data_IF_864596088225
#
_entry.id   IF_864596088225
#
_cell.length_a   1.000
_cell.length_b   1.000
_cell.length_c   1.000
_cell.angle_alpha   90.00
_cell.angle_beta   90.00
_cell.angle_gamma   90.00
#
_symmetry.space_group_name_H-M   'P 1'
#
loop_
_entity.id
_entity.type
_entity.pdbx_description
1 polymer ?
#
# COMPACT_ATOMS: atom_id res chain seq x y z
N UNK A 1 86.96 23.68 -33.03
CA UNK A 1 85.57 24.66 -32.69
C UNK A 1 84.01 23.93 -32.95
N UNK A 2 84.03 23.48 -31.29
CA UNK A 2 82.75 22.51 -31.61
C UNK A 2 81.51 22.64 -30.74
N UNK A 3 80.40 23.22 -31.36
CA UNK A 3 79.53 23.50 -30.46
C UNK A 3 78.85 22.28 -30.08
N UNK A 4 78.33 22.08 -29.20
CA UNK A 4 77.28 20.99 -28.47
C UNK A 4 76.48 21.64 -28.34
N UNK A 5 74.95 20.92 -29.46
CA UNK A 5 73.76 21.23 -29.47
C UNK A 5 72.76 20.12 -28.25
N UNK A 6 72.71 20.42 -27.02
CA UNK A 6 71.98 19.84 -26.13
C UNK A 6 70.46 19.26 -26.61
N UNK A 7 70.14 18.11 -26.52
CA UNK A 7 68.77 17.72 -26.66
C UNK A 7 67.90 17.58 -25.50
N UNK A 8 66.94 18.04 -25.63
CA UNK A 8 65.91 18.21 -24.69
C UNK A 8 65.04 17.07 -24.79
N UNK A 9 64.85 16.70 -23.52
CA UNK A 9 64.18 15.27 -23.73
C UNK A 9 62.72 15.35 -23.03
N UNK A 10 61.27 15.89 -24.24
CA UNK A 10 60.26 16.08 -23.35
C UNK A 10 59.80 15.20 -22.99
N UNK A 11 59.56 14.95 -21.89
CA UNK A 11 58.91 13.75 -20.99
C UNK A 11 57.26 14.13 -20.88
N UNK A 12 56.47 13.51 -21.81
CA UNK A 12 55.01 13.89 -22.07
C UNK A 12 54.69 12.48 -20.92
N UNK A 13 54.03 13.28 -19.59
CA UNK A 13 53.28 12.52 -18.74
C UNK A 13 52.29 12.37 -19.26
N UNK A 14 51.34 11.16 -19.48
CA UNK A 14 49.85 11.14 -20.09
C UNK A 14 49.23 10.32 -18.83
N UNK A 15 48.44 11.47 -18.18
CA UNK A 15 47.67 11.22 -17.29
C UNK A 15 46.74 10.48 -17.34
N UNK A 16 46.65 8.95 -17.12
CA UNK A 16 45.21 7.66 -17.22
C UNK A 16 44.59 8.37 -15.68
N UNK A 17 43.15 8.92 -16.08
CA UNK A 17 42.26 9.71 -15.68
C UNK A 17 41.45 8.29 -15.26
N UNK A 18 41.60 7.47 -14.27
CA UNK A 18 40.91 6.17 -13.87
C UNK A 18 39.51 7.19 -13.33
N UNK A 19 38.37 7.20 -14.13
CA UNK A 19 37.09 7.34 -14.00
C UNK A 19 36.32 6.26 -12.91
N UNK A 20 36.14 6.65 -11.56
CA UNK A 20 35.57 5.57 -11.02
C UNK A 20 34.35 5.82 -11.12
N UNK A 21 33.43 4.53 -11.66
CA UNK A 21 32.11 4.83 -11.90
C UNK A 21 31.57 4.44 -10.72
N UNK A 22 31.64 4.93 -9.72
CA UNK A 22 30.41 4.31 -8.79
C UNK A 22 28.77 3.88 -9.07
N UNK A 23 29.32 2.48 -8.94
CA UNK A 23 28.12 1.81 -9.57
C UNK A 23 27.13 1.71 -7.73
N UNK A 24 25.94 2.73 -8.06
CA UNK A 24 24.97 3.03 -6.67
C UNK A 24 24.48 1.54 -6.71
N UNK A 25 25.07 0.63 -5.60
CA UNK A 25 24.46 -0.60 -5.31
C UNK A 25 23.22 0.11 -4.91
N UNK A 26 22.02 -0.07 -5.43
CA UNK A 26 20.48 -0.43 -4.66
C UNK A 26 20.61 -1.29 -4.02
N UNK A 27 20.37 -0.24 -2.49
CA UNK A 27 20.83 -1.24 -1.01
C UNK A 27 18.98 -1.74 -0.81
N UNK A 28 18.77 -2.77 -0.69
CA UNK A 28 17.27 -3.44 -0.66
C UNK A 28 16.79 -3.92 0.83
N UNK A 29 16.25 -3.35 1.20
CA UNK A 29 15.05 -3.77 2.73
C UNK A 29 14.27 -4.85 2.91
N UNK A 30 14.19 -5.66 3.30
CA UNK A 30 13.14 -6.84 3.86
C UNK A 30 12.47 -6.63 5.19
N UNK A 31 12.74 -4.97 5.66
CA UNK A 31 11.78 -4.43 7.10
C UNK A 31 11.88 -3.05 7.03
N UNK A 32 10.70 -2.76 7.50
CA UNK A 32 10.28 -1.58 7.83
C UNK A 32 9.03 -1.09 8.60
N UNK A 33 8.72 -0.04 8.18
CA UNK A 33 7.59 1.34 8.84
C UNK A 33 7.60 2.03 7.51
N UNK A 34 6.28 2.09 7.09
CA UNK A 34 5.32 3.07 6.53
C UNK A 34 4.43 3.81 6.85
N UNK A 35 4.38 5.30 6.42
CA UNK A 35 3.15 5.67 7.31
C UNK A 35 2.47 5.80 6.03
N UNK A 36 1.84 6.15 5.54
CA UNK A 36 0.45 6.56 4.36
C UNK A 36 -0.77 7.60 5.02
N UNK A 37 -0.50 7.80 4.17
CA UNK A 37 -2.05 8.89 4.15
C UNK A 37 -3.09 8.23 3.00
N UNK A 38 -3.98 7.90 3.09
CA UNK A 38 -5.57 8.01 2.44
C UNK A 38 -6.33 9.47 2.35
N UNK A 39 -6.72 9.10 0.83
CA UNK A 39 -7.57 10.02 0.65
C UNK A 39 -8.75 9.81 0.07
N UNK A 40 -9.92 9.93 0.48
CA UNK A 40 -11.03 9.62 0.17
C UNK A 40 -12.05 10.48 -0.46
N UNK A 41 -12.68 10.52 -1.37
CA UNK A 41 -13.55 11.80 -2.18
C UNK A 41 -15.26 11.14 -1.17
N UNK A 42 -15.27 11.96 -0.60
CA UNK A 42 -16.60 11.20 0.33
C UNK A 42 -18.12 11.24 -0.89
N UNK A 43 -17.91 12.63 -1.95
CA UNK A 43 -19.07 12.94 -2.84
C UNK A 43 -19.07 11.92 -3.47
N UNK A 44 -18.08 11.11 -4.38
CA UNK A 44 -17.89 10.37 -5.03
C UNK A 44 -18.44 8.91 -4.42
N UNK A 45 -17.93 8.87 -2.86
CA UNK A 45 -18.66 7.62 -2.22
C UNK A 45 -20.00 7.61 -1.94
N UNK A 46 -20.53 8.76 -1.53
CA UNK A 46 -21.69 8.63 -1.21
C UNK A 46 -22.87 9.43 -2.20
N UNK A 47 -22.54 9.12 -3.67
CA UNK A 47 -23.19 10.31 -4.94
C UNK A 47 -24.51 9.93 -4.61
N UNK A 48 -25.04 8.90 -4.60
CA UNK A 48 -26.50 8.20 -4.93
C UNK A 48 -26.79 7.99 -3.03
N UNK A 49 -26.66 8.83 -2.45
CA UNK A 49 -26.75 8.31 -0.72
C UNK A 49 -26.96 9.38 -0.39
N UNK A 50 -29.03 9.87 0.56
CA UNK A 50 -29.02 10.93 1.54
C UNK A 50 -27.93 11.37 1.93
N UNK A 51 -26.64 11.10 2.56
CA UNK A 51 -25.26 11.23 3.05
C UNK A 51 -24.63 12.57 2.17
N UNK A 52 -24.77 11.71 0.94
CA UNK A 52 -24.15 13.32 -0.11
C UNK A 52 -24.96 15.06 0.22
N UNK A 53 -25.56 14.67 0.92
CA UNK A 53 -26.32 16.12 1.00
C UNK A 53 -25.61 17.02 2.18
N UNK A 54 -24.56 16.08 3.10
CA UNK A 54 -24.30 16.54 4.58
C UNK A 54 -22.58 16.78 4.07
N UNK A 55 -22.31 16.47 2.75
CA UNK A 55 -21.06 16.97 2.09
C UNK A 55 -20.84 18.04 1.11
N UNK A 56 -19.48 18.92 1.40
CA UNK A 56 -19.34 20.10 0.76
C UNK A 56 -17.94 20.61 0.07
N UNK A 57 -17.90 21.13 -0.34
CA UNK A 57 -16.44 21.83 -0.93
C UNK A 57 -15.58 21.20 -0.16
N UNK A 58 -15.74 22.11 1.85
CA UNK A 58 -14.51 21.84 2.44
C UNK A 58 -14.66 20.39 2.84
N UNK A 59 -15.44 19.83 3.18
CA UNK A 59 -15.24 18.40 4.16
C UNK A 59 -15.36 17.25 2.62
N UNK A 60 -15.65 17.64 1.72
CA UNK A 60 -15.25 16.39 0.49
C UNK A 60 -14.26 15.23 0.66
N UNK A 61 -13.46 15.54 1.08
CA UNK A 61 -11.99 14.64 1.14
C UNK A 61 -11.86 14.82 2.48
N UNK A 62 -11.74 13.63 2.99
CA UNK A 62 -11.69 13.15 3.97
C UNK A 62 -9.89 12.41 4.19
N UNK A 63 -9.05 12.86 5.01
CA UNK A 63 -7.92 12.26 5.24
C UNK A 63 -8.00 11.13 6.51
N UNK A 64 -7.37 10.04 6.24
CA UNK A 64 -6.83 9.00 7.01
C UNK A 64 -5.51 8.45 6.87
N UNK A 65 -5.08 8.11 8.33
CA UNK A 65 -3.58 7.80 8.38
C UNK A 65 -3.46 6.09 8.90
N UNK A 66 -2.13 5.53 8.21
CA UNK A 66 -1.89 4.21 7.94
C UNK A 66 -0.77 3.75 8.57
N UNK A 67 -0.83 2.82 8.97
CA UNK A 67 0.64 2.08 8.96
C UNK A 67 1.26 0.59 8.62
N UNK A 68 2.20 0.32 7.35
CA UNK A 68 2.34 -0.60 7.41
C UNK A 68 3.65 -0.93 7.86
N UNK A 69 3.76 -2.03 8.66
CA UNK A 69 4.98 -2.64 9.24
C UNK A 69 5.27 -4.42 9.18
N UNK A 70 6.63 -4.46 8.70
CA UNK A 70 6.55 -5.40 7.84
C UNK A 70 8.18 -5.75 8.17
N UNK A 71 8.29 -7.42 7.97
CA UNK A 71 9.45 -7.61 7.94
C UNK A 71 9.70 -9.19 6.83
N UNK A 72 10.58 -9.94 6.47
CA UNK A 72 10.63 -10.56 5.33
C UNK A 72 9.79 -11.61 5.50
N UNK A 73 8.65 -11.86 6.09
CA UNK A 73 8.27 -13.16 6.31
C UNK A 73 6.71 -12.53 6.56
N UNK A 74 6.09 -11.25 7.19
CA UNK A 74 4.91 -11.00 7.60
C UNK A 74 4.72 -9.37 7.56
N UNK A 75 3.58 -8.95 7.77
CA UNK A 75 3.26 -7.68 7.29
C UNK A 75 2.21 -6.92 8.40
N UNK A 76 1.74 -6.32 8.95
CA UNK A 76 0.54 -5.96 9.07
C UNK A 76 0.32 -4.27 8.60
N UNK A 77 -0.90 -3.93 7.58
CA UNK A 77 -1.16 -2.67 7.63
C UNK A 77 -2.39 -2.62 8.29
N UNK A 78 -2.67 -1.58 9.36
CA UNK A 78 -3.52 -0.94 9.94
C UNK A 78 -3.87 0.20 9.85
N UNK A 79 -4.93 1.14 10.50
CA UNK A 79 -4.93 2.47 10.96
C UNK A 79 -4.37 3.02 11.90
N UNK A 80 -3.77 4.39 11.70
CA UNK A 80 -3.03 4.91 13.32
C UNK A 80 -4.33 5.21 13.63
N UNK A 81 -4.45 5.47 15.16
CA UNK A 81 -5.48 5.95 15.78
C UNK A 81 -5.21 7.55 16.01
N UNK A 82 -6.41 8.12 15.81
CA UNK A 82 -6.10 9.64 15.42
C UNK A 82 -6.88 9.94 16.55
N UNK A 83 -6.75 10.63 17.41
CA UNK A 83 -7.72 11.10 18.64
C UNK A 83 -8.75 12.39 18.20
N UNK A 84 -8.11 12.87 16.85
CA UNK A 84 -8.42 14.53 16.13
C UNK A 84 -9.56 13.73 15.25
N UNK A 85 -10.02 12.20 15.11
CA UNK A 85 -11.12 11.75 14.13
C UNK A 85 -12.85 12.00 15.05
N UNK A 86 -13.28 14.02 14.00
CA UNK A 86 -14.06 14.52 14.69
C UNK A 86 -15.27 13.50 13.98
N UNK A 87 -16.18 14.46 14.33
CA UNK A 87 -18.12 13.46 13.85
C UNK A 87 -18.03 12.39 12.28
N UNK A 88 -17.19 13.07 11.88
CA UNK A 88 -17.01 12.11 10.15
C UNK A 88 -16.28 11.02 9.95
N UNK A 89 -15.72 10.38 11.29
CA UNK A 89 -14.92 9.53 11.79
C UNK A 89 -14.88 7.84 10.72
N UNK A 90 -16.32 7.88 11.07
CA UNK A 90 -17.50 6.77 10.99
C UNK A 90 -18.14 6.76 9.40
N UNK A 91 -17.54 7.88 8.36
CA UNK A 91 -17.38 7.86 7.05
C UNK A 91 -16.75 6.99 6.09
N UNK A 92 -15.71 6.53 7.04
CA UNK A 92 -14.40 4.98 5.96
C UNK A 92 -13.98 4.28 6.67
N UNK A 93 -13.74 3.15 6.05
CA UNK A 93 -13.79 1.49 6.58
C UNK A 93 -12.07 1.85 7.33
N UNK A 94 -12.07 1.14 8.15
CA UNK A 94 -10.48 1.54 9.03
C UNK A 94 -10.05 -0.13 9.39
N UNK A 95 -9.54 -1.29 8.27
CA UNK A 95 -9.44 -2.35 8.19
C UNK A 95 -8.41 -2.69 8.69
N UNK A 96 -8.03 -3.84 9.63
CA UNK A 96 -6.56 -4.37 9.36
C UNK A 96 -6.42 -5.53 8.93
N UNK A 97 -5.23 -5.56 8.06
CA UNK A 97 -4.44 -6.69 7.07
C UNK A 97 -3.71 -7.05 7.78
N UNK A 98 -2.75 -8.16 8.12
CA UNK A 98 -1.89 -9.61 8.56
C UNK A 98 -1.35 -10.13 7.28
N UNK A 99 -0.27 -10.24 6.66
CA UNK A 99 0.30 -10.91 5.72
C UNK A 99 0.61 -11.95 5.90
N UNK A 100 1.34 -13.02 5.86
CA UNK A 100 2.03 -14.48 6.52
C UNK A 100 2.75 -14.80 4.96
N UNK A 101 3.55 -14.20 4.81
CA UNK A 101 4.03 -14.42 3.01
C UNK A 101 4.63 -16.03 2.93
N UNK A 102 5.38 -16.52 4.15
CA UNK A 102 5.95 -18.02 3.91
C UNK A 102 4.73 -19.00 4.18
N UNK A 103 3.61 -18.39 4.49
CA UNK A 103 2.15 -19.20 4.61
C UNK A 103 1.31 -19.01 3.13
N UNK A 104 1.57 -17.85 2.46
CA UNK A 104 0.49 -17.73 1.68
C UNK A 104 -0.71 -17.14 2.32
N UNK A 105 -0.59 -16.78 3.50
CA UNK A 105 -2.23 -16.47 3.83
C UNK A 105 -2.23 -14.96 4.78
N UNK A 106 -3.20 -14.82 4.85
CA UNK A 106 -3.98 -13.24 5.46
C UNK A 106 -5.21 -13.56 6.56
N UNK A 107 -5.04 -12.80 7.71
CA UNK A 107 -5.98 -12.79 8.64
C UNK A 107 -6.47 -10.80 8.78
N UNK A 108 -7.24 -10.66 8.47
CA UNK A 108 -8.14 -9.41 8.43
C UNK A 108 -9.52 -9.34 9.24
N UNK A 109 -9.09 -8.01 9.83
CA UNK A 109 -9.95 -7.49 11.10
C UNK A 109 -10.87 -6.05 10.39
N UNK A 110 -12.00 -6.89 10.03
CA UNK A 110 -12.97 -6.03 9.56
C UNK A 110 -13.52 -5.29 10.57
N UNK A 111 -13.89 -4.02 10.73
CA UNK A 111 -14.94 -2.69 11.57
C UNK A 111 -16.29 -2.89 10.96
N UNK A 112 -17.83 -3.73 11.42
CA UNK A 112 -18.61 -3.52 11.33
C UNK A 112 -19.63 -3.57 12.19
N UNK A 113 -20.64 -2.51 12.24
CA UNK A 113 -21.90 -2.21 13.11
C UNK A 113 -20.97 -1.67 14.25
N UNK A 114 -19.37 -1.24 15.04
CA UNK A 114 -18.58 -1.38 16.10
C UNK A 114 -18.04 -2.56 16.51
N UNK A 115 -18.38 -3.53 16.16
CA UNK A 115 -17.97 -4.95 16.34
C UNK A 115 -16.71 -5.20 15.42
N UNK A 116 -15.66 -6.12 15.48
CA UNK A 116 -14.40 -6.51 14.75
C UNK A 116 -14.72 -8.22 14.31
N UNK A 117 -14.81 -8.33 13.13
CA UNK A 117 -14.91 -9.64 12.41
C UNK A 117 -13.44 -9.73 12.13
N UNK A 118 -13.71 -11.19 12.17
CA UNK A 118 -12.03 -12.11 11.99
C UNK A 118 -12.16 -12.80 10.59
N UNK A 119 -11.59 -12.60 9.84
CA UNK A 119 -11.03 -13.47 8.81
C UNK A 119 -9.80 -14.25 8.57
N UNK A 120 -9.69 -15.28 8.44
CA UNK A 120 -8.74 -15.95 8.07
C UNK A 120 -8.61 -16.39 6.56
N UNK A 121 -7.95 -16.26 5.51
CA UNK A 121 -8.11 -16.45 4.02
C UNK A 121 -6.45 -16.54 3.26
N UNK A 122 -6.43 -17.43 2.06
CA UNK A 122 -5.06 -17.25 1.58
C UNK A 122 -4.49 -16.06 0.78
N UNK A 123 -3.28 -15.42 0.80
CA UNK A 123 -3.29 -14.28 -0.19
C UNK A 123 -3.52 -14.33 -1.63
N UNK A 124 -4.64 -13.64 -1.90
CA UNK A 124 -5.14 -13.04 -3.04
C UNK A 124 -4.20 -13.01 -4.29
N UNK A 125 -4.26 -14.03 -5.60
CA UNK A 125 -3.21 -13.72 -6.49
C UNK A 125 -4.18 -13.12 -7.74
N UNK A 126 -3.04 -11.80 -7.75
CA UNK A 126 -3.78 -11.00 -8.39
C UNK A 126 -2.96 -10.36 -9.67
N UNK A 127 -3.53 -10.51 -10.94
CA UNK A 127 -2.74 -10.27 -12.42
C UNK A 127 -1.97 -9.12 -12.66
N UNK A 128 -1.12 -8.93 -12.19
CA UNK A 128 -0.60 -7.11 -12.41
C UNK A 128 -0.39 -6.90 -14.18
N UNK A 129 -0.49 -5.84 -14.15
CA UNK A 129 0.09 -5.70 -15.87
C UNK A 129 0.57 -4.39 -15.22
N UNK A 130 2.55 -4.62 -15.26
CA UNK A 130 3.56 -3.63 -15.46
C UNK A 130 3.64 -2.39 -16.19
N UNK A 131 4.14 -1.70 -16.16
CA UNK A 131 3.77 -0.18 -17.29
C UNK A 131 5.15 0.52 -16.68
N UNK A 132 5.55 1.29 -18.14
CA UNK A 132 6.57 1.88 -17.86
C UNK A 132 6.30 3.45 -17.25
N UNK A 133 5.38 3.65 -16.42
CA UNK A 133 5.55 4.83 -16.13
C UNK A 133 5.99 4.61 -15.01
N UNK A 134 6.59 5.63 -14.34
CA UNK A 134 7.75 6.27 -12.93
C UNK A 134 7.29 6.94 -12.06
N UNK A 135 7.61 7.22 -10.87
CA UNK A 135 7.26 8.05 -10.14
C UNK A 135 8.00 7.85 -8.80
N UNK A 136 8.49 9.13 -8.45
CA UNK A 136 8.85 9.40 -7.21
C UNK A 136 8.23 9.50 -5.82
N UNK A 137 7.94 8.50 -4.77
CA UNK A 137 7.08 8.51 -3.87
C UNK A 137 8.34 8.13 -2.51
N UNK A 138 8.15 9.33 -1.56
CA UNK A 138 9.11 9.38 -0.15
C UNK A 138 10.16 9.01 -0.42
N UNK A 139 11.16 9.58 -1.69
CA UNK A 139 12.29 9.34 -1.75
C UNK A 139 12.73 7.72 -2.85
N UNK A 140 11.66 6.84 -2.84
CA UNK A 140 12.03 6.09 -3.83
C UNK A 140 11.05 6.11 -5.19
N UNK A 141 12.06 5.04 -6.34
CA UNK A 141 11.70 5.03 -7.47
C UNK A 141 11.21 4.06 -7.37
N UNK A 142 9.56 4.39 -7.63
CA UNK A 142 8.63 3.63 -7.88
C UNK A 142 7.88 3.30 -9.74
N UNK A 143 7.34 2.13 -9.99
CA UNK A 143 6.88 1.62 -10.98
C UNK A 143 5.68 1.38 -10.98
N UNK A 144 4.84 2.09 -12.03
CA UNK A 144 2.88 1.86 -11.91
C UNK A 144 2.86 -0.03 -12.90
N UNK A 145 1.62 -0.26 -11.94
CA UNK A 145 1.21 -1.61 -12.17
C UNK A 145 -0.22 -0.98 -12.11
N UNK A 146 -1.04 -2.63 -12.70
CA UNK A 146 -2.37 -2.04 -13.09
C UNK A 146 -2.88 -3.05 -12.45
N UNK A 147 -4.10 -3.39 -11.91
CA UNK A 147 -5.06 -4.91 -11.94
C UNK A 147 -5.97 -4.01 -12.10
N UNK A 148 -6.77 -4.88 -13.06
CA UNK A 148 -8.25 -5.41 -13.34
C UNK A 148 -8.74 -5.50 -12.83
N UNK A 149 -9.93 -5.14 -11.87
CA UNK A 149 -10.54 -6.00 -10.96
C UNK A 149 -11.63 -6.77 -11.66
N UNK A 150 -12.55 -5.99 -12.43
CA UNK A 150 -13.31 -6.19 -13.72
C UNK A 150 -13.28 -5.21 -14.51
N UNK A 151 -14.19 -5.62 -15.43
CA UNK A 151 -14.51 -4.56 -16.68
C UNK A 151 -14.61 -3.03 -16.54
N UNK A 152 -15.06 -3.20 -15.11
CA UNK A 152 -15.52 -1.51 -14.66
C UNK A 152 -14.77 -1.09 -13.51
N UNK A 153 -13.34 -1.72 -13.06
CA UNK A 153 -13.14 -1.25 -11.75
C UNK A 153 -11.67 -1.84 -11.74
N UNK A 154 -10.42 -0.45 -12.28
CA UNK A 154 -8.95 -0.98 -12.33
C UNK A 154 -8.59 -0.10 -10.42
N UNK A 155 -7.64 -0.68 -10.59
CA UNK A 155 -6.90 -0.68 -9.51
C UNK A 155 -5.23 -0.14 -9.27
N UNK A 156 -4.70 0.87 -9.67
CA UNK A 156 -3.11 1.28 -9.62
C UNK A 156 -2.49 1.32 -9.08
N UNK A 157 -1.52 0.81 -8.90
CA UNK A 157 -0.18 0.34 -8.01
C UNK A 157 0.99 1.33 -8.43
N UNK A 158 1.66 1.50 -7.25
CA UNK A 158 3.20 2.63 -7.40
C UNK A 158 3.76 1.08 -6.91
N UNK A 159 4.93 0.87 -7.02
CA UNK A 159 5.74 0.08 -5.89
C UNK A 159 7.33 0.11 -6.47
N UNK A 160 8.28 -0.28 -5.33
CA UNK A 160 9.57 0.04 -5.48
C UNK A 160 10.24 -1.43 -5.28
N UNK A 161 11.21 -2.15 -6.05
CA UNK A 161 11.74 -2.87 -5.72
C UNK A 161 12.86 -2.84 -4.57
N UNK A 162 13.05 -1.60 -3.98
CA UNK A 162 14.20 -1.43 -3.21
C UNK A 162 13.73 -1.93 -1.88
N UNK A 163 12.28 -1.80 -1.59
CA UNK A 163 11.61 -2.37 -0.40
C UNK A 163 11.56 -4.07 -1.22
N UNK A 164 11.97 -5.19 -0.72
CA UNK A 164 11.63 -6.59 -1.13
C UNK A 164 10.63 -7.18 -1.03
N UNK A 165 9.74 -6.77 0.09
CA UNK A 165 8.61 -7.86 0.44
C UNK A 165 7.35 -7.15 -0.49
N UNK A 166 6.18 -8.23 -0.91
CA UNK A 166 5.54 -7.97 -1.88
C UNK A 166 3.79 -7.66 -1.17
N UNK A 167 4.04 -6.46 -0.40
CA UNK A 167 3.34 -5.89 -0.28
C UNK A 167 2.64 -4.72 -0.02
N UNK A 168 1.29 -4.34 0.50
CA UNK A 168 0.95 -2.75 0.22
C UNK A 168 -0.02 -2.61 1.17
N UNK A 169 -0.93 -1.44 0.98
CA UNK A 169 -2.03 -0.92 1.62
C UNK A 169 -3.73 -2.06 1.49
N UNK A 170 -4.09 -1.69 2.42
CA UNK A 170 -5.51 -3.24 2.19
C UNK A 170 -5.05 -3.97 1.72
N UNK A 171 -4.28 -4.93 2.18
CA UNK A 171 -3.48 -6.33 2.09
C UNK A 171 -3.19 -6.30 0.33
N UNK A 172 -3.06 -5.37 -0.54
CA UNK A 172 -2.62 -5.91 -1.89
C UNK A 172 -1.15 -6.11 -1.93
N UNK A 173 -0.87 -7.42 -2.94
CA UNK A 173 0.56 -8.05 -2.72
C UNK A 173 0.95 -8.36 -4.24
N UNK A 174 1.89 -9.34 -4.28
CA UNK A 174 1.92 -10.04 -5.56
C UNK A 174 2.68 -8.70 -6.77
N UNK A 175 2.96 -7.77 -6.61
CA UNK A 175 4.47 -7.08 -7.22
C UNK A 175 5.88 -7.33 -6.82
N UNK A 176 6.81 -7.27 -7.69
CA UNK A 176 8.04 -7.26 -7.45
C UNK A 176 8.22 -6.88 -6.35
N UNK A 177 7.71 -5.97 -5.19
CA UNK A 177 8.44 -4.77 -4.12
C UNK A 177 7.17 -4.57 -4.03
N UNK A 178 7.75 -3.97 -2.45
CA UNK A 178 6.80 -2.63 -1.86
C UNK A 178 5.62 -2.11 -2.27
N UNK A 179 4.28 -1.79 -2.14
CA UNK A 179 3.40 -0.86 -2.92
C UNK A 179 3.53 0.82 -1.62
N UNK A 180 4.29 2.02 -2.35
CA UNK A 180 4.06 2.97 -1.63
C UNK A 180 2.96 3.41 -2.00
N UNK A 181 2.11 3.83 -3.62
CA UNK A 181 1.27 4.27 -3.99
C UNK A 181 -0.20 3.16 -4.12
N UNK A 182 -1.52 3.44 -3.78
CA UNK A 182 -2.46 2.89 -4.35
C UNK A 182 -3.59 3.63 -4.32
N UNK A 183 -4.30 3.35 -5.69
CA UNK A 183 -5.44 4.02 -5.64
C UNK A 183 -6.86 3.42 -6.89
N UNK A 184 -8.23 4.01 -6.81
CA UNK A 184 -8.78 3.45 -7.71
C UNK A 184 -8.98 4.33 -9.15
N UNK A 185 -8.95 3.79 -9.89
CA UNK A 185 -9.00 5.11 -11.80
C UNK A 185 -9.97 6.04 -11.43
N UNK A 186 -10.89 5.78 -10.86
CA UNK A 186 -11.74 7.16 -10.99
C UNK A 186 -11.21 8.32 -9.59
N UNK A 187 -9.99 7.52 -8.91
CA UNK A 187 -9.38 8.91 -7.65
C UNK A 187 -10.42 8.96 -6.24
N UNK A 188 -11.26 8.17 -6.48
CA UNK A 188 -12.21 7.68 -5.75
C UNK A 188 -11.40 7.95 -3.89
N UNK A 189 -10.38 6.79 -3.79
CA UNK A 189 -9.75 7.09 -2.86
C UNK A 189 -7.93 6.27 -3.25
N UNK A 190 -7.35 7.04 -2.47
CA UNK A 190 -6.16 7.30 -3.14
C UNK A 190 -5.08 7.10 -2.23
N UNK A 191 -4.39 5.97 -1.70
CA UNK A 191 -3.04 5.81 -0.78
C UNK A 191 -1.50 6.95 -1.38
N UNK A 192 -0.96 7.22 -0.61
CA UNK A 192 0.29 7.88 -0.90
C UNK A 192 1.27 7.25 0.37
N UNK A 193 2.38 6.52 0.65
CA UNK A 193 3.27 6.44 1.44
C UNK A 193 4.13 8.04 1.78
N UNK A 194 3.85 8.00 2.79
CA UNK A 194 4.67 9.95 3.35
C UNK A 194 5.58 9.65 4.23
N UNK A 195 5.74 9.02 4.84
CA UNK A 195 6.91 8.21 5.31
C UNK A 195 7.83 6.80 5.77
N UNK A 196 9.10 6.89 5.43
CA UNK A 196 9.22 5.22 5.87
C UNK A 196 10.01 5.13 6.27
N UNK A 197 10.78 4.29 7.02
CA UNK A 197 11.52 4.03 8.64
C UNK A 197 12.15 2.49 8.16
N UNK A 198 13.11 2.53 8.43
CA UNK A 198 13.90 1.38 8.26
C UNK A 198 14.40 0.55 9.17
N UNK A 199 13.09 0.33 10.49
CA UNK A 199 12.93 -0.25 11.80
C UNK A 199 12.30 -1.08 11.95
N UNK A 200 13.21 -2.62 12.35
CA UNK A 200 12.37 -3.85 12.24
C UNK A 200 11.29 -3.80 13.08
N UNK A 201 10.06 -4.32 12.69
CA UNK A 201 8.73 -4.04 13.70
C UNK A 201 8.60 -5.34 15.07
N UNK A 202 8.70 -4.95 16.23
CA UNK A 202 8.23 -5.90 17.14
C UNK A 202 7.28 -7.23 16.41
N UNK A 203 7.38 -8.55 16.61
CA UNK A 203 7.20 -9.23 16.52
C UNK A 203 5.27 -9.57 17.03
N UNK A 204 4.64 -8.84 18.27
CA UNK A 204 3.98 -8.88 18.62
C UNK A 204 3.17 -7.69 17.99
N UNK A 205 3.56 -7.09 17.02
CA UNK A 205 2.64 -5.72 16.49
C UNK A 205 2.47 -6.52 15.29
N UNK A 206 3.23 -7.93 14.65
CA UNK A 206 2.77 -8.63 13.70
C UNK A 206 1.97 -9.64 13.55
N UNK A 207 1.50 -10.10 14.75
CA UNK A 207 0.55 -10.77 15.39
C UNK A 207 -1.04 -10.19 15.64
N UNK A 208 -2.16 -10.81 14.71
CA UNK A 208 -3.58 -10.20 15.34
C UNK A 208 -4.02 -10.57 17.02
N UNK A 209 -4.24 -9.65 17.10
CA UNK A 209 -5.20 -10.13 18.63
C UNK A 209 -6.75 -10.60 18.22
N UNK A 210 -7.33 -11.71 18.08
CA UNK A 210 -8.43 -12.21 17.81
C UNK A 210 -9.16 -12.58 19.04
N UNK A 211 -8.74 -13.16 20.23
CA UNK A 211 -8.98 -13.72 21.78
C UNK A 211 -9.48 -14.70 20.93
N UNK A 212 -11.18 -14.74 21.38
CA UNK A 212 -11.66 -16.01 21.46
C UNK A 212 -13.10 -16.20 19.89
N UNK A 213 -12.83 -14.72 19.42
CA UNK A 213 -13.72 -14.65 18.37
C UNK A 213 -13.95 -15.77 17.30
N UNK A 214 -15.41 -15.89 16.74
CA UNK A 214 -15.20 -16.75 15.68
C UNK A 214 -14.22 -16.11 14.08
N UNK A 215 -13.53 -16.60 13.49
CA UNK A 215 -12.86 -16.51 12.55
C UNK A 215 -14.15 -16.93 11.32
N UNK A 216 -14.16 -16.81 10.08
CA UNK A 216 -14.54 -16.58 9.18
C UNK A 216 -13.87 -17.00 8.03
N UNK A 217 -13.70 -17.35 6.93
CA UNK A 217 -13.45 -17.20 5.53
C UNK A 217 -14.19 -15.97 4.79
N UNK A 218 -13.18 -15.89 3.58
CA UNK A 218 -14.38 -14.37 3.32
C UNK A 218 -15.36 -15.45 2.54
N UNK A 219 -15.57 -16.28 2.12
CA UNK A 219 -16.87 -17.01 0.89
C UNK A 219 -18.38 -17.12 2.29
N UNK A 220 -17.13 -17.31 3.59
CA UNK A 220 -18.36 -17.60 4.22
C UNK A 220 -18.85 -16.63 5.10
N UNK A 221 -17.98 -15.53 5.04
CA UNK A 221 -18.46 -13.80 5.12
C UNK A 221 -19.37 -13.39 4.36
N UNK A 222 -18.93 -13.54 3.45
CA UNK A 222 -19.92 -12.92 1.78
C UNK A 222 -21.25 -13.89 1.77
N UNK A 223 -21.38 -15.05 2.35
CA UNK A 223 -23.16 -15.75 2.38
C UNK A 223 -23.49 -15.45 3.54
N UNK A 224 -22.56 -15.24 4.42
CA UNK A 224 -23.58 -14.63 5.71
C UNK A 224 -24.46 -13.23 5.55
N UNK A 225 -23.25 -12.42 5.17
CA UNK A 225 -23.72 -10.93 4.97
C UNK A 225 -24.88 -10.95 3.78
N UNK A 226 -24.84 -11.55 2.82
CA UNK A 226 -25.67 -11.77 2.24
C UNK A 226 -26.75 -11.95 2.14
N UNK A 227 -27.32 -13.20 2.65
CA UNK A 227 -28.59 -13.85 3.22
C UNK A 227 -28.95 -12.76 4.45
N UNK A 228 -27.84 -12.21 5.41
CA UNK A 228 -28.11 -11.02 6.90
C UNK A 228 -28.95 -9.69 5.68
N UNK A 229 -28.41 -9.26 4.89
CA UNK A 229 -28.93 -8.01 4.56
C UNK A 229 -28.55 -7.81 3.01
N UNK A 230 -28.64 -8.98 2.32
CA UNK A 230 -28.30 -8.60 0.98
C UNK A 230 -29.80 -8.12 0.37
N UNK A 231 -31.21 -8.39 1.09
CA UNK A 231 -32.28 -8.08 0.82
C UNK A 231 -32.49 -6.60 1.23
N UNK A 232 -31.54 -5.64 1.62
CA UNK A 232 -31.82 -4.47 2.43
C UNK A 232 -31.52 -3.57 1.10
N UNK A 233 -32.17 -2.39 0.86
CA UNK A 233 -31.74 -1.30 0.30
C UNK A 233 -30.34 -0.93 0.52
N UNK A 234 -29.96 -0.93 1.10
CA UNK A 234 -28.81 -0.70 1.90
C UNK A 234 -27.28 -1.47 1.89
N UNK A 235 -28.24 -2.61 1.92
CA UNK A 235 -27.43 -4.20 1.68
C UNK A 235 -26.29 -4.57 0.93
N UNK A 236 -26.62 -3.82 -0.15
CA UNK A 236 -25.87 -3.79 -1.76
C UNK A 236 -24.42 -2.81 -1.52
N UNK A 237 -24.83 -1.33 -1.21
CA UNK A 237 -23.63 -0.72 -1.15
C UNK A 237 -22.68 -1.42 0.07
N UNK A 238 -23.13 -1.69 1.15
CA UNK A 238 -22.45 -1.85 2.45
C UNK A 238 -21.61 -3.59 1.67
N UNK A 239 -22.27 -4.60 1.04
CA UNK A 239 -21.30 -5.32 0.72
C UNK A 239 -20.33 -5.21 -0.30
N UNK A 240 -20.47 -3.61 -1.22
CA UNK A 240 -19.84 -3.59 -2.48
C UNK A 240 -18.64 -2.31 -1.37
N UNK A 241 -18.88 -1.61 -0.80
CA UNK A 241 -18.06 -1.05 0.70
C UNK A 241 -17.16 -1.45 1.17
N UNK A 242 -17.85 -3.27 1.76
CA UNK A 242 -16.85 -4.26 2.60
C UNK A 242 -15.78 -4.92 2.16
N UNK A 243 -16.31 -5.13 1.10
CA UNK A 243 -15.39 -5.83 -0.18
C UNK A 243 -14.72 -5.38 -1.21
N UNK A 244 -14.73 -4.18 -1.26
CA UNK A 244 -13.88 -3.68 -2.47
C UNK A 244 -13.10 -3.49 -2.32
N UNK A 245 -11.75 -4.27 -1.39
CA UNK A 245 -10.36 -4.40 -1.22
C UNK A 245 -10.32 -5.41 -1.38
N UNK A 246 -11.10 -6.61 -1.33
CA UNK A 246 -10.74 -7.59 -0.79
C UNK A 246 -11.19 -8.80 -2.53
#
# INVERSE_FOLDING_TARGET
MITNIGAKSLLCIVGFSITICFSSIGQYHDYGKITFERKTNLLKRFQDSRMSKMINEDNKIKIDKFELLFNDTSSVFRPIQDISEGRMGWMTTKNHYYQYLGEESQFIILGLFGQNIYIKDSLPQRQWKITESKRNISGYDCRKAIYEKNDSTRIYAWYTPELTPPIGPEGYCGLPGTILGLATEDGGIVYFAKSIQLVAPKNEDLTPDKGKNKVFTLVELKAKIEKDYGNTPWGKRMFDDLFRWL
#
